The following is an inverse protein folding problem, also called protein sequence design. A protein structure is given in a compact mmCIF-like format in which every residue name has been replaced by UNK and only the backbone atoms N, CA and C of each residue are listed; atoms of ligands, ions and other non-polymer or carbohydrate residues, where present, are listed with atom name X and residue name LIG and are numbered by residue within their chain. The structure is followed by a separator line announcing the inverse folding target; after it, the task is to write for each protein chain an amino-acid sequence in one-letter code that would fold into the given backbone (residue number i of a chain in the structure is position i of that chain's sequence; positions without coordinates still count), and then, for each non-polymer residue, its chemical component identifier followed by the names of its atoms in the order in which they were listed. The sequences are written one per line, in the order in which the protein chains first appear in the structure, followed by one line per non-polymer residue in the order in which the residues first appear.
data_IF_110334767704
#
_entry.id   IF_110334767704
#
_cell.length_a   1.000
_cell.length_b   1.000
_cell.length_c   1.000
_cell.angle_alpha   90.00
_cell.angle_beta   90.00
_cell.angle_gamma   90.00
#
_symmetry.space_group_name_H-M   'P 1'
#
loop_
_entity.id
_entity.type
_entity.pdbx_description
1 polymer ?
#
# COMPACT_ATOMS: atom_id res chain seq x y z
N UNK A 1 -2.99 16.80 6.62
CA UNK A 1 -2.82 17.56 7.27
C UNK A 1 -3.38 17.47 9.04
N UNK A 2 -2.93 16.97 9.87
CA UNK A 2 -4.18 16.75 10.95
C UNK A 2 -4.73 15.39 10.83
N UNK A 3 -4.22 14.28 10.41
CA UNK A 3 -4.39 12.91 9.90
C UNK A 3 -3.72 12.17 9.78
N UNK A 4 -3.80 11.14 10.03
CA UNK A 4 -3.16 10.09 9.97
C UNK A 4 -2.85 9.59 8.71
N UNK A 5 -2.12 8.98 7.95
CA UNK A 5 -2.08 8.77 6.59
C UNK A 5 -1.35 7.08 6.44
N UNK A 6 -2.08 6.26 5.95
CA UNK A 6 -1.71 4.99 5.47
C UNK A 6 -1.35 5.17 3.82
N UNK A 7 0.00 4.85 3.59
CA UNK A 7 0.92 4.93 2.73
C UNK A 7 1.63 3.35 2.97
N UNK A 8 0.67 2.59 1.99
CA UNK A 8 1.21 1.17 1.79
C UNK A 8 1.64 1.26 0.08
N UNK A 9 2.35 0.77 0.15
CA UNK A 9 3.29 0.12 -1.45
C UNK A 9 3.32 -1.11 -2.07
N UNK A 10 2.84 -1.69 -2.78
CA UNK A 10 2.13 -2.66 -3.03
C UNK A 10 2.74 -3.33 -4.98
N UNK A 11 3.67 -4.41 -5.01
CA UNK A 11 4.52 -4.97 -5.73
C UNK A 11 3.16 -4.31 -7.60
N UNK A 12 2.03 -5.02 -7.66
CA UNK A 12 1.54 -4.64 -9.28
C UNK A 12 0.31 -5.01 -8.97
N UNK A 13 -0.23 -3.96 -9.64
CA UNK A 13 -1.43 -4.13 -9.78
C UNK A 13 -2.60 -5.34 -10.73
N UNK A 14 -3.51 -5.46 -9.91
CA UNK A 14 -3.92 -6.96 -10.45
C UNK A 14 -3.79 -8.42 -10.13
N UNK A 15 -2.39 -7.81 -9.46
CA UNK A 15 -2.31 -9.08 -8.96
C UNK A 15 -3.17 -9.86 -7.41
N UNK A 16 -2.79 -11.35 -7.43
CA UNK A 16 -3.93 -11.59 -6.75
C UNK A 16 -4.27 -11.57 -5.30
N UNK A 17 -2.62 -11.24 -4.50
CA UNK A 17 -2.25 -10.24 -3.29
C UNK A 17 -2.43 -8.81 -3.50
N UNK A 18 -2.18 -8.54 -4.28
CA UNK A 18 -2.46 -6.93 -3.88
C UNK A 18 -3.85 -6.67 -4.04
N UNK A 19 -4.70 -7.49 -5.21
CA UNK A 19 -6.03 -7.54 -5.15
C UNK A 19 -6.81 -7.79 -3.65
N UNK A 20 -6.42 -8.69 -3.15
CA UNK A 20 -6.55 -9.01 -1.43
C UNK A 20 -6.39 -7.67 -0.62
N UNK A 21 -5.55 -7.05 -0.62
CA UNK A 21 -4.94 -6.07 -0.12
C UNK A 21 -5.62 -5.07 0.04
N UNK A 22 -5.76 -4.83 -1.10
CA UNK A 22 -6.52 -3.09 -1.65
C UNK A 22 -8.24 -3.68 -1.25
N UNK A 23 -8.86 -4.35 -1.79
CA UNK A 23 -10.19 -4.91 -1.72
C UNK A 23 -10.28 -5.27 0.32
N UNK A 24 -10.13 -5.78 0.63
CA UNK A 24 -9.80 -5.61 2.39
C UNK A 24 -9.72 -4.57 3.06
N UNK A 25 -8.68 -3.32 2.77
CA UNK A 25 -8.74 -1.66 2.42
C UNK A 25 -10.40 -1.19 2.53
N UNK A 26 -10.68 -1.93 1.08
CA UNK A 26 -12.14 -0.88 0.46
C UNK A 26 -12.90 -1.42 1.42
N UNK A 27 -13.14 -2.44 1.94
CA UNK A 27 -14.36 -3.24 2.27
C UNK A 27 -13.72 -3.19 4.52
N UNK A 28 -12.63 -1.89 4.36
CA UNK A 28 -13.39 -1.83 5.95
C UNK A 28 -12.88 -0.45 5.77
N UNK A 29 -13.03 0.53 4.83
CA UNK A 29 -12.53 1.65 4.85
C UNK A 29 -13.41 2.86 5.68
N UNK A 30 -14.52 2.78 5.76
CA UNK A 30 -15.23 3.46 6.24
C UNK A 30 -14.54 3.57 7.82
N UNK A 31 -14.53 1.94 8.73
CA UNK A 31 -13.95 2.00 9.80
C UNK A 31 -12.54 2.79 10.10
N UNK A 32 -11.75 2.60 8.81
CA UNK A 32 -10.55 3.36 8.83
C UNK A 32 -10.73 4.79 8.94
N UNK A 33 -11.25 5.21 8.31
CA UNK A 33 -11.74 6.50 8.58
C UNK A 33 -11.82 7.20 9.28
N UNK A 34 -12.79 5.95 10.34
CA UNK A 34 -14.05 6.74 11.53
C UNK A 34 -12.26 6.88 12.59
N UNK A 35 -11.69 6.35 12.35
CA UNK A 35 -10.21 6.30 13.17
C UNK A 35 -9.22 7.47 12.74
N UNK A 36 -9.41 8.24 11.99
CA UNK A 36 -8.61 9.23 11.25
C UNK A 36 -7.54 8.77 10.20
N UNK A 37 -7.80 7.81 9.91
CA UNK A 37 -7.03 7.29 9.15
C UNK A 37 -6.99 7.42 7.60
N UNK A 38 -6.23 7.97 6.61
CA UNK A 38 -6.58 8.02 5.05
C UNK A 38 -5.33 7.40 4.69
N UNK A 39 -6.18 6.70 3.68
CA UNK A 39 -5.19 5.58 3.09
C UNK A 39 -5.15 5.86 1.39
N UNK A 40 -3.86 5.94 1.10
CA UNK A 40 -3.01 5.72 -0.39
C UNK A 40 -2.15 4.49 -0.77
N UNK A 41 -2.31 4.65 -1.65
CA UNK A 41 -1.72 3.27 -2.62
C UNK A 41 -0.71 3.95 -3.17
N UNK A 42 0.01 2.59 -3.18
CA UNK A 42 1.36 3.35 -4.61
C UNK A 42 2.10 2.08 -4.85
N UNK A 43 2.29 2.37 -6.63
CA UNK A 43 3.25 0.83 -7.18
C UNK A 43 3.76 2.17 -8.26
N UNK A 44 4.87 1.07 -8.70
CA UNK A 44 5.17 1.39 -9.70
C UNK A 44 4.50 2.00 -11.07
N UNK A 45 3.29 1.33 -11.46
CA UNK A 45 3.06 1.10 -12.00
C UNK A 45 2.35 2.30 -12.65
N UNK A 46 1.64 2.30 -14.28
CA UNK A 46 0.85 3.98 -14.75
C UNK A 46 -0.17 4.14 -13.96
N UNK A 47 -0.50 5.51 -14.63
CA UNK A 47 -1.59 5.70 -14.24
C UNK A 47 -3.04 4.79 -14.82
N UNK A 48 -2.65 4.34 -16.27
CA UNK A 48 -3.55 3.66 -16.62
C UNK A 48 -4.24 2.70 -16.13
N UNK A 49 -2.79 1.98 -15.56
CA UNK A 49 -3.51 0.50 -15.20
C UNK A 49 -3.86 1.30 -13.86
N UNK A 50 -3.62 1.82 -12.86
CA UNK A 50 -4.21 2.10 -11.61
C UNK A 50 -5.33 2.48 -11.50
N UNK A 51 -5.86 3.58 -12.70
CA UNK A 51 -7.64 3.83 -12.95
C UNK A 51 -7.63 2.30 -13.54
N UNK A 52 -7.66 1.27 -13.96
CA UNK A 52 -8.30 -0.01 -14.38
C UNK A 52 -8.29 -0.22 -13.05
N UNK A 53 -7.56 -1.00 -12.20
CA UNK A 53 -7.29 -1.41 -10.89
C UNK A 53 -8.55 -0.77 -10.21
N UNK A 54 -8.21 0.35 -9.92
CA UNK A 54 -9.60 1.27 -8.79
C UNK A 54 -10.80 0.98 -9.50
N UNK A 55 -11.00 1.16 -10.71
CA UNK A 55 -12.58 0.92 -11.44
C UNK A 55 -12.42 -0.66 -11.17
N UNK A 56 -12.02 -1.56 -11.67
CA UNK A 56 -12.67 -2.96 -11.22
C UNK A 56 -13.02 -3.33 -10.10
N UNK A 57 -11.97 -2.77 -8.82
CA UNK A 57 -12.58 -3.08 -7.66
C UNK A 57 -13.20 -2.15 -6.98
N UNK A 58 -13.68 -1.23 -7.29
CA UNK A 58 -14.28 -0.25 -6.43
C UNK A 58 -13.66 0.54 -5.62
N UNK A 59 -12.42 0.68 -5.44
CA UNK A 59 -11.17 1.38 -4.24
C UNK A 59 -11.67 2.69 -4.12
N UNK A 60 -11.97 2.86 -2.90
CA UNK A 60 -12.04 4.69 -2.85
C UNK A 60 -11.53 5.12 -1.79
N UNK A 61 -10.17 5.08 -2.82
CA UNK A 61 -9.14 6.01 -1.88
C UNK A 61 -7.80 5.41 -2.96
N UNK A 62 -7.01 6.84 -3.37
CA UNK A 62 -6.09 7.32 -4.65
C UNK A 62 -5.00 5.89 -4.65
N UNK A 63 -4.52 5.88 -5.51
CA UNK A 63 -3.51 5.43 -5.79
C UNK A 63 -2.63 5.93 -6.61
N UNK A 64 -1.21 6.24 -5.89
CA UNK A 64 -0.35 7.01 -6.63
C UNK A 64 0.77 6.27 -7.85
N UNK A 65 0.79 6.40 -8.92
CA UNK A 65 1.76 6.16 -10.17
C UNK A 65 3.04 6.73 -9.91
N UNK A 66 4.11 5.67 -9.23
CA UNK A 66 5.24 5.98 -9.13
C UNK A 66 6.33 5.59 -10.21
N UNK A 67 5.82 5.85 -11.33
CA UNK A 67 6.80 5.37 -12.56
C UNK A 67 7.78 6.07 -12.59
N UNK A 68 8.44 6.76 -12.37
CA UNK A 68 9.84 7.27 -11.92
C UNK A 68 10.71 6.45 -10.85
N UNK A 69 9.90 5.83 -10.22
CA UNK A 69 10.54 4.90 -9.10
C UNK A 69 11.21 6.06 -7.75
N UNK A 70 10.44 7.12 -8.02
CA UNK A 70 11.33 8.41 -6.44
C UNK A 70 10.73 7.61 -5.19
N UNK A 71 9.51 7.41 -5.02
CA UNK A 71 8.86 7.01 -4.15
C UNK A 71 9.41 5.95 -3.21
N UNK A 72 9.40 5.00 -4.08
CA UNK A 72 9.37 3.61 -3.26
C UNK A 72 11.32 3.61 -3.32
N UNK A 73 12.10 4.69 -3.78
CA UNK A 73 13.23 4.31 -3.73
C UNK A 73 13.50 5.17 -2.19
N UNK A 74 12.99 6.37 -1.74
CA UNK A 74 12.64 7.02 -0.81
C UNK A 74 12.44 6.47 0.29
N UNK A 75 11.56 5.83 0.01
CA UNK A 75 10.91 4.84 1.38
C UNK A 75 11.90 3.90 1.58
N UNK A 76 12.38 3.17 0.64
CA UNK A 76 14.09 2.29 0.49
C UNK A 76 12.76 1.13 0.49
N UNK A 77 12.20 0.46 -0.14
CA UNK A 77 10.85 -0.35 -0.61
C UNK A 77 11.18 -1.25 -1.73
N UNK A 78 12.51 -0.65 -2.74
CA UNK A 78 12.68 -1.25 -3.77
C UNK A 78 13.51 -2.05 -3.66
N UNK A 79 14.18 -3.10 -4.19
CA UNK A 79 15.23 -3.40 -4.88
C UNK A 79 15.12 -5.19 -5.27
N UNK A 80 15.88 -5.89 -4.60
CA UNK A 80 16.40 -7.24 -5.64
C UNK A 80 15.43 -8.15 -4.84
N UNK A 81 14.96 -8.84 -5.38
CA UNK A 81 13.93 -9.99 -5.48
C UNK A 81 13.76 -11.31 -5.86
N UNK A 82 13.64 -12.38 -5.20
CA UNK A 82 14.14 -13.80 -5.88
C UNK A 82 12.70 -14.61 -6.59
N UNK A 83 12.60 -15.10 -7.17
CA UNK A 83 11.76 -16.15 -7.45
C UNK A 83 11.99 -17.44 -8.47
N UNK A 84 11.56 -18.80 -8.02
CA UNK A 84 12.28 -19.45 -8.96
C UNK A 84 13.39 -19.83 -9.10
N UNK A 85 14.25 -19.16 -8.74
CA UNK A 85 15.72 -18.93 -8.75
C UNK A 85 16.41 -17.51 -9.68
N UNK A 86 15.40 -17.10 -10.26
CA UNK A 86 15.58 -16.01 -10.73
C UNK A 86 15.76 -14.45 -10.01
N UNK A 87 16.58 -13.75 -10.36
CA UNK A 87 16.45 -12.07 -9.59
C UNK A 87 15.72 -11.12 -10.37
N UNK A 88 15.49 -10.04 -9.91
CA UNK A 88 14.91 -9.07 -10.41
C UNK A 88 14.49 -8.17 -9.36
N UNK A 89 14.16 -7.00 -10.02
CA UNK A 89 14.13 -5.82 -8.98
C UNK A 89 12.55 -5.46 -8.79
N UNK A 90 11.75 -5.24 -7.62
CA UNK A 90 10.54 -5.27 -7.45
C UNK A 90 10.39 -4.37 -6.28
N UNK A 91 9.39 -4.34 -5.85
CA UNK A 91 8.39 -3.23 -4.82
C UNK A 91 8.62 -4.18 -3.62
N UNK A 92 8.83 -3.89 -2.41
CA UNK A 92 8.92 -4.52 -1.47
C UNK A 92 7.16 -3.90 -0.80
N UNK A 93 6.16 -5.30 -0.39
CA UNK A 93 4.94 -4.53 0.19
C UNK A 93 4.99 -4.68 1.59
N UNK A 94 5.11 -2.79 1.71
CA UNK A 94 5.42 -2.44 2.95
C UNK A 94 4.54 -1.46 3.34
N UNK A 95 4.08 -1.22 4.57
CA UNK A 95 3.11 -0.12 4.68
C UNK A 95 3.81 0.68 5.69
N UNK A 96 3.30 2.49 5.45
CA UNK A 96 4.06 2.90 6.58
C UNK A 96 2.73 4.00 7.17
N UNK A 97 2.64 3.96 8.04
CA UNK A 97 1.50 4.75 8.77
C UNK A 97 2.20 6.05 9.27
N UNK A 98 2.08 7.09 8.99
CA UNK A 98 2.70 8.28 9.21
C UNK A 98 1.52 9.47 10.40
N UNK A 99 1.77 10.18 11.14
CA UNK A 99 1.09 10.60 12.09
C UNK A 99 0.55 12.14 11.56
N UNK A 100 0.32 12.93 12.77
CA UNK A 100 -0.49 13.90 12.12
C UNK A 100 0.70 15.07 12.10
N UNK A 101 1.80 14.80 12.64
CA UNK A 101 2.69 15.60 12.08
C UNK A 101 3.55 15.37 11.35
N UNK A 102 3.29 14.53 10.61
CA UNK A 102 3.94 14.08 9.13
C UNK A 102 5.25 12.90 9.98
N UNK A 103 5.36 12.60 10.83
CA UNK A 103 6.38 11.23 11.35
C UNK A 103 5.81 10.06 11.31
N UNK A 104 6.28 9.25 10.42
CA UNK A 104 6.32 7.98 10.26
C UNK A 104 6.43 7.03 11.56
N UNK A 105 5.25 6.55 12.51
CA UNK A 105 4.98 6.14 13.52
C UNK A 105 5.28 4.33 13.47
N UNK A 106 4.83 4.07 12.28
CA UNK A 106 4.84 2.60 12.33
C UNK A 106 5.16 1.94 11.06
N UNK A 107 5.51 0.80 11.03
CA UNK A 107 6.35 0.30 9.37
C UNK A 107 5.64 -1.04 9.66
N UNK A 108 4.78 -1.58 8.74
CA UNK A 108 4.32 -2.89 8.54
C UNK A 108 4.92 -3.79 7.58
N UNK A 109 6.34 -3.94 7.86
CA UNK A 109 7.21 -4.67 6.52
C UNK A 109 6.73 -5.38 5.77
N UNK A 110 7.75 -5.95 4.83
CA UNK A 110 6.97 -7.46 3.64
C UNK A 110 6.79 -8.45 4.67
N UNK A 111 7.39 -8.79 5.68
CA UNK A 111 6.74 -9.94 6.10
C UNK A 111 6.39 -10.31 7.50
N UNK A 112 5.07 -8.82 6.88
CA UNK A 112 4.44 -8.82 8.28
C UNK A 112 3.14 -8.41 7.68
N UNK A 113 3.02 -7.84 6.33
CA UNK A 113 2.13 -7.80 6.09
C UNK A 113 0.85 -9.09 5.55
N UNK A 114 -0.54 -9.10 5.79
CA UNK A 114 -1.26 -9.79 5.58
C UNK A 114 -2.18 -9.16 4.90
N UNK A 115 -2.35 -9.69 3.56
CA UNK A 115 -3.08 -9.12 2.46
C UNK A 115 -4.98 -9.20 3.07
N UNK A 116 -5.13 -9.84 3.41
CA UNK A 116 -6.28 -10.66 3.83
C UNK A 116 -6.81 -9.91 4.94
N UNK A 117 -5.96 -9.08 5.60
CA UNK A 117 -6.22 -9.04 7.02
C UNK A 117 -5.70 -7.23 7.12
N UNK A 118 -5.31 -6.88 6.03
CA UNK A 118 -4.60 -5.79 6.47
C UNK A 118 -5.20 -4.49 6.96
N UNK A 119 -6.45 -4.72 7.03
CA UNK A 119 -7.43 -3.43 7.84
C UNK A 119 -6.67 -3.10 8.98
N UNK A 120 -7.02 -4.91 9.52
CA UNK A 120 -7.17 -5.30 10.98
C UNK A 120 -5.39 -5.06 11.61
N UNK A 121 -4.50 -5.32 10.89
CA UNK A 121 -3.04 -5.02 11.05
C UNK A 121 -3.60 -3.38 11.16
N UNK A 122 -3.87 -2.76 10.49
CA UNK A 122 -3.79 -0.80 11.03
C UNK A 122 -4.55 -0.59 11.97
N UNK A 123 -5.67 -1.33 12.28
CA UNK A 123 -6.57 -0.70 13.32
C UNK A 123 -6.50 -1.90 14.62
N UNK A 124 -5.12 -2.44 14.43
CA UNK A 124 -4.53 -2.74 15.46
C UNK A 124 -3.26 -1.98 16.05
N UNK A 125 -4.03 -1.24 16.58
CA UNK A 125 -2.35 -0.38 17.40
C UNK A 125 -1.82 -0.67 18.43
N UNK A 126 -0.59 -0.83 17.93
CA UNK A 126 0.39 -1.06 18.97
C UNK A 126 2.07 -0.49 19.16
#
# INVERSE_FOLDING_TARGET
KGQKIVLYFYPKDSTSGCTAQACNLRDNYKELRDKGYVIIGASIQDEKSHKKFIEKNELPFPLIADTDLKLVNTFGVYGEKKMYGRTYMGTFRTTFIINEDGVIERIIGPKQVKTKDHAAQILAEK
#
